data_IF_345543720219
#
_entry.id   IF_345543720219
#
_cell.length_a   1.000
_cell.length_b   1.000
_cell.length_c   1.000
_cell.angle_alpha   90.00
_cell.angle_beta   90.00
_cell.angle_gamma   90.00
#
_symmetry.space_group_name_H-M   'P 1'
#
loop_
_entity.id
_entity.type
_entity.pdbx_description
1 polymer ?
#
# COMPACT_ATOMS: atom_id res chain seq x y z
N UNK A 1 -37.32 -16.25 -14.44
CA UNK A 1 -36.58 -15.18 -14.87
C UNK A 1 -35.34 -15.20 -13.72
N UNK A 2 -35.66 -15.07 -12.26
CA UNK A 2 -34.86 -15.15 -11.17
C UNK A 2 -34.03 -16.48 -11.61
N UNK A 3 -34.79 -18.02 -11.46
CA UNK A 3 -34.04 -18.64 -11.22
C UNK A 3 -32.74 -19.17 -12.52
N UNK A 4 -33.21 -18.70 -13.69
CA UNK A 4 -32.08 -18.35 -14.74
C UNK A 4 -31.13 -17.77 -14.82
N UNK A 5 -31.26 -16.53 -14.17
CA UNK A 5 -30.02 -15.39 -13.44
C UNK A 5 -29.28 -15.79 -12.64
N UNK A 6 -29.62 -16.50 -11.63
CA UNK A 6 -28.84 -17.26 -10.76
C UNK A 6 -28.00 -18.37 -11.25
N UNK A 7 -28.89 -19.04 -12.36
CA UNK A 7 -28.04 -20.54 -12.64
C UNK A 7 -26.70 -19.88 -13.50
N UNK A 8 -26.76 -18.78 -14.56
CA UNK A 8 -25.87 -18.02 -15.08
C UNK A 8 -24.56 -17.52 -14.28
N UNK A 9 -25.03 -16.68 -13.18
CA UNK A 9 -24.40 -16.15 -12.17
C UNK A 9 -23.79 -17.07 -11.59
N UNK A 10 -24.07 -18.40 -11.05
CA UNK A 10 -23.47 -19.35 -10.75
C UNK A 10 -22.28 -19.97 -11.80
N UNK A 11 -22.66 -20.61 -12.64
CA UNK A 11 -21.81 -20.52 -14.12
C UNK A 11 -20.82 -20.10 -14.57
N UNK A 12 -20.84 -18.60 -14.17
CA UNK A 12 -20.03 -17.60 -13.90
C UNK A 12 -18.65 -17.60 -12.96
N UNK A 13 -19.06 -18.05 -11.96
CA UNK A 13 -18.26 -18.34 -10.49
C UNK A 13 -16.77 -19.11 -11.31
N UNK A 14 -15.76 -18.58 -10.66
CA UNK A 14 -14.50 -19.22 -11.06
C UNK A 14 -14.04 -19.30 -12.21
N UNK A 15 -14.86 -18.48 -13.55
CA UNK A 15 -14.34 -18.13 -14.77
C UNK A 15 -13.42 -16.81 -15.01
N UNK A 16 -11.81 -17.17 -15.41
CA UNK A 16 -11.61 -15.69 -15.61
C UNK A 16 -11.91 -14.92 -16.36
N UNK A 17 -11.82 -13.74 -15.87
CA UNK A 17 -12.68 -12.68 -16.45
C UNK A 17 -11.38 -11.93 -17.27
N UNK A 18 -10.42 -11.41 -16.93
CA UNK A 18 -9.33 -10.83 -17.31
C UNK A 18 -8.04 -11.60 -16.78
N UNK A 19 -7.25 -11.20 -17.74
CA UNK A 19 -5.17 -11.01 -17.26
C UNK A 19 -4.92 -9.45 -17.12
N UNK A 20 -3.95 -10.18 -16.03
CA UNK A 20 -3.10 -8.94 -15.56
C UNK A 20 -1.83 -9.69 -14.99
N UNK A 21 -0.59 -8.38 -15.09
CA UNK A 21 0.96 -8.03 -15.35
C UNK A 21 0.73 -7.76 -13.33
N UNK A 22 1.02 -8.48 -12.58
CA UNK A 22 2.13 -7.90 -11.49
C UNK A 22 3.31 -7.17 -11.83
N UNK A 23 2.96 -5.73 -11.52
CA UNK A 23 4.56 -4.75 -11.75
C UNK A 23 5.29 -5.11 -11.28
N UNK A 24 5.80 -5.76 -10.30
CA UNK A 24 7.08 -6.26 -9.52
C UNK A 24 7.39 -7.78 -9.57
N UNK A 25 6.58 -8.83 -9.76
CA UNK A 25 6.35 -9.90 -9.29
C UNK A 25 6.94 -10.65 -10.20
N UNK A 26 8.16 -11.25 -10.60
CA UNK A 26 9.09 -12.28 -11.40
C UNK A 26 8.96 -13.43 -10.93
N UNK A 27 8.54 -14.50 -11.17
CA UNK A 27 8.79 -15.81 -11.27
C UNK A 27 9.87 -16.72 -11.54
N UNK A 28 10.94 -17.40 -10.81
CA UNK A 28 12.13 -17.66 -11.03
C UNK A 28 11.72 -19.43 -11.50
N UNK A 29 11.99 -19.82 -12.52
CA UNK A 29 11.96 -20.68 -13.10
C UNK A 29 13.56 -21.47 -13.23
N UNK A 30 13.93 -23.07 -12.56
CA UNK A 30 15.61 -23.71 -12.83
C UNK A 30 15.43 -23.78 -13.56
N UNK A 31 17.04 -23.26 -13.67
CA UNK A 31 17.61 -23.29 -15.42
C UNK A 31 17.66 -24.60 -15.87
N UNK A 32 17.51 -26.18 -15.15
CA UNK A 32 17.12 -27.59 -15.90
C UNK A 32 16.08 -27.94 -15.99
N UNK A 33 14.81 -27.16 -16.19
CA UNK A 33 13.57 -26.60 -15.89
C UNK A 33 12.80 -26.02 -16.86
N UNK A 34 11.74 -26.35 -17.27
CA UNK A 34 10.81 -25.55 -18.59
C UNK A 34 9.87 -24.43 -17.83
N UNK A 35 9.31 -23.88 -18.11
CA UNK A 35 8.29 -23.05 -17.77
C UNK A 35 6.92 -23.90 -17.78
N UNK A 36 6.47 -24.40 -18.97
CA UNK A 36 5.70 -25.70 -18.85
C UNK A 36 5.51 -27.10 -18.00
N UNK A 37 7.03 -27.43 -17.07
CA UNK A 37 6.47 -27.85 -16.30
C UNK A 37 5.84 -27.57 -14.70
N UNK A 38 5.69 -25.94 -14.93
CA UNK A 38 4.75 -25.34 -13.74
C UNK A 38 3.77 -24.31 -14.34
N UNK A 39 3.66 -23.71 -15.52
CA UNK A 39 2.36 -23.25 -16.28
C UNK A 39 2.55 -22.68 -17.37
N UNK A 40 1.42 -22.79 -18.03
CA UNK A 40 1.55 -22.05 -19.52
C UNK A 40 1.84 -21.00 -19.45
N UNK A 41 1.65 -20.05 -20.54
CA UNK A 41 2.27 -18.74 -20.44
C UNK A 41 1.48 -17.76 -21.24
N UNK A 42 0.81 -16.61 -21.02
CA UNK A 42 0.29 -15.91 -21.83
C UNK A 42 0.63 -14.22 -21.94
N UNK A 43 0.32 -13.74 -22.81
CA UNK A 43 0.72 -12.01 -22.96
C UNK A 43 0.02 -11.40 -21.93
N UNK A 44 -0.15 -10.48 -21.58
CA UNK A 44 -0.63 -9.57 -20.71
C UNK A 44 -1.49 -8.62 -21.56
N UNK A 45 -2.96 -8.33 -21.20
CA UNK A 45 -3.87 -7.89 -22.20
C UNK A 45 -3.38 -8.65 -23.67
N UNK A 46 -3.28 -9.75 -23.64
CA UNK A 46 -3.13 -10.39 -25.11
C UNK A 46 -2.33 -9.44 -26.36
N UNK A 47 -1.30 -8.85 -25.63
CA UNK A 47 -0.32 -7.94 -26.43
C UNK A 47 0.88 -9.03 -26.86
N UNK A 48 1.06 -9.86 -28.04
CA UNK A 48 1.73 -10.29 -28.68
C UNK A 48 3.46 -9.83 -28.57
N UNK A 49 3.02 -8.04 -28.44
CA UNK A 49 4.38 -7.62 -28.45
C UNK A 49 5.17 -7.08 -26.94
N UNK A 50 4.41 -7.34 -25.79
CA UNK A 50 4.52 -7.48 -24.35
C UNK A 50 6.12 -8.13 -24.34
N UNK A 51 6.80 -6.90 -23.87
CA UNK A 51 8.24 -7.54 -23.39
C UNK A 51 8.12 -8.50 -22.41
N UNK A 52 7.56 -8.97 -21.51
CA UNK A 52 7.34 -10.08 -20.81
C UNK A 52 6.18 -11.20 -20.69
N UNK A 53 5.88 -12.17 -20.74
CA UNK A 53 5.31 -13.10 -20.48
C UNK A 53 4.56 -13.58 -19.37
N UNK A 54 3.41 -13.63 -19.02
CA UNK A 54 3.17 -14.20 -17.54
C UNK A 54 2.54 -15.57 -17.05
N UNK A 55 2.52 -15.97 -16.07
CA UNK A 55 1.98 -17.04 -16.11
C UNK A 55 0.57 -17.19 -16.48
N UNK A 56 -0.20 -18.12 -16.58
CA UNK A 56 -1.17 -18.50 -16.92
C UNK A 56 -1.86 -18.87 -15.75
N UNK A 57 -1.32 -19.49 -14.69
CA UNK A 57 -2.34 -20.33 -13.58
C UNK A 57 -1.97 -18.58 -12.17
N UNK A 58 -2.93 -18.60 -11.73
CA UNK A 58 -2.72 -17.48 -10.50
C UNK A 58 -1.52 -17.99 -9.38
N UNK A 59 -0.91 -17.17 -9.39
CA UNK A 59 0.21 -17.42 -8.33
C UNK A 59 0.29 -18.33 -7.59
N UNK A 60 -1.25 -18.05 -6.55
CA UNK A 60 -1.75 -18.90 -4.98
C UNK A 60 -1.81 -20.02 -5.61
N UNK A 61 -1.99 -20.79 -6.80
CA UNK A 61 -1.92 -22.29 -7.36
C UNK A 61 -1.02 -22.61 -7.20
N UNK A 62 0.52 -22.23 -7.51
CA UNK A 62 1.74 -22.57 -7.78
C UNK A 62 2.79 -22.16 -6.99
N UNK A 63 2.22 -21.65 -6.36
CA UNK A 63 3.20 -20.88 -5.34
C UNK A 63 4.51 -21.77 -4.83
N UNK A 64 3.58 -22.77 -3.97
CA UNK A 64 4.60 -23.99 -3.54
C UNK A 64 5.64 -24.70 -4.28
N UNK A 65 5.75 -24.42 -5.93
CA UNK A 65 6.15 -25.17 -6.49
C UNK A 65 7.61 -23.80 -7.45
N UNK A 66 7.29 -22.64 -7.69
CA UNK A 66 7.60 -21.51 -7.37
C UNK A 66 8.49 -21.15 -6.91
N UNK A 67 10.13 -19.81 -7.31
CA UNK A 67 10.26 -18.82 -6.91
C UNK A 67 9.94 -17.76 -7.27
N UNK A 68 9.15 -16.74 -6.29
CA UNK A 68 8.48 -15.56 -6.85
C UNK A 68 9.54 -14.28 -6.34
N UNK A 69 10.09 -13.23 -6.84
CA UNK A 69 10.52 -12.28 -6.49
C UNK A 69 9.83 -11.04 -6.78
N UNK A 70 9.44 -10.35 -5.45
CA UNK A 70 8.49 -8.67 -5.76
C UNK A 70 9.90 -7.85 -5.89
N UNK A 71 10.08 -7.15 -7.09
CA UNK A 71 11.08 -6.23 -7.21
C UNK A 71 9.97 -4.74 -7.24
N UNK A 72 10.07 -3.96 -6.40
CA UNK A 72 9.69 -2.83 -5.97
C UNK A 72 10.98 -1.67 -5.53
N UNK A 73 10.42 -0.90 -6.31
CA UNK A 73 11.16 0.00 -6.43
C UNK A 73 10.89 1.64 -5.65
N UNK A 74 11.04 1.64 -5.01
CA UNK A 74 10.75 2.72 -3.78
C UNK A 74 11.58 4.55 -4.37
N UNK A 75 10.72 5.33 -3.70
CA UNK A 75 11.12 6.52 -4.49
C UNK A 75 12.22 7.59 -3.06
N UNK A 76 11.68 6.70 -2.19
CA UNK A 76 12.36 7.16 -0.76
C UNK A 76 13.79 7.35 -0.23
N UNK A 77 14.33 5.99 -1.22
CA UNK A 77 15.97 6.13 -0.84
C UNK A 77 16.72 7.22 -1.53
N UNK A 78 16.08 7.67 -2.62
CA UNK A 78 16.50 8.57 -4.14
C UNK A 78 16.29 9.71 -3.53
N UNK A 79 14.98 10.38 -2.79
CA UNK A 79 14.99 11.69 -2.48
C UNK A 79 15.83 11.42 -1.09
N UNK A 80 16.12 10.83 -0.37
CA UNK A 80 17.00 11.12 0.90
C UNK A 80 18.53 10.94 0.39
N UNK A 81 19.03 10.57 -0.21
CA UNK A 81 20.65 10.59 -1.04
C UNK A 81 20.28 11.95 -1.93
N UNK A 82 19.30 12.13 -2.06
CA UNK A 82 19.35 13.64 -2.92
C UNK A 82 19.62 14.69 -1.75
N UNK A 83 18.91 14.62 -0.67
CA UNK A 83 18.90 15.63 0.42
C UNK A 83 19.88 15.68 0.92
N UNK A 84 20.71 14.42 1.21
CA UNK A 84 22.14 14.50 1.82
C UNK A 84 22.78 15.01 0.78
N UNK A 85 23.29 14.62 -0.17
CA UNK A 85 23.97 15.45 -1.58
C UNK A 85 23.87 16.88 -1.40
N UNK A 86 22.64 17.69 -0.91
CA UNK A 86 22.22 18.88 -0.99
C UNK A 86 22.78 19.46 0.62
N UNK A 87 22.31 18.88 1.07
CA UNK A 87 22.54 19.47 2.73
C UNK A 87 24.00 18.77 3.49
N UNK A 88 24.48 17.74 3.17
CA UNK A 88 25.47 17.18 3.55
C UNK A 88 25.31 16.53 5.00
N UNK A 89 23.68 16.64 5.29
CA UNK A 89 23.70 16.34 6.75
C UNK A 89 23.45 14.39 6.24
N UNK A 90 24.03 13.64 7.33
CA UNK A 90 23.87 11.94 7.32
C UNK A 90 22.27 11.81 7.79
N UNK A 91 21.18 10.86 6.94
CA UNK A 91 19.90 10.78 7.28
C UNK A 91 19.80 10.09 8.54
N UNK A 92 20.60 9.37 9.04
CA UNK A 92 21.16 8.27 10.51
C UNK A 92 20.99 9.74 11.42
N UNK A 93 21.62 10.83 11.58
CA UNK A 93 21.52 11.99 12.55
C UNK A 93 20.40 12.59 11.89
N UNK A 94 19.10 12.73 11.66
CA UNK A 94 18.29 13.51 11.28
C UNK A 94 16.99 12.76 12.79
N UNK A 95 17.21 13.93 14.01
CA UNK A 95 16.11 13.12 14.94
C UNK A 95 14.60 13.10 14.32
N UNK A 96 13.89 11.88 14.74
CA UNK A 96 12.57 11.30 14.35
C UNK A 96 11.38 11.92 15.57
N UNK A 97 12.04 12.77 16.33
CA UNK A 97 11.33 13.64 17.81
C UNK A 97 10.58 14.59 17.09
N UNK A 98 11.16 16.06 16.04
CA UNK A 98 11.00 17.28 16.03
C UNK A 98 9.39 17.49 15.46
N UNK A 99 9.38 18.36 16.73
CA UNK A 99 7.91 18.59 16.83
C UNK A 99 7.20 19.48 16.07
N UNK A 100 7.81 20.43 15.24
CA UNK A 100 7.67 20.79 14.03
C UNK A 100 7.06 19.55 12.93
N UNK A 101 8.20 18.93 12.59
CA UNK A 101 8.09 18.03 11.74
C UNK A 101 7.04 17.12 12.09
N UNK A 102 6.94 17.04 13.21
CA UNK A 102 5.54 16.12 13.11
C UNK A 102 4.36 16.82 13.77
N UNK A 103 3.92 18.01 13.53
CA UNK A 103 3.08 18.96 13.62
C UNK A 103 2.75 19.06 12.29
N UNK A 104 3.50 18.95 11.14
CA UNK A 104 2.85 19.01 9.98
C UNK A 104 1.94 17.62 9.20
N UNK A 105 2.09 16.83 10.23
CA UNK A 105 0.95 15.05 9.58
C UNK A 105 -0.43 15.70 9.89
N UNK A 106 -0.49 16.89 10.70
CA UNK A 106 -1.65 17.31 11.50
C UNK A 106 -2.18 18.41 10.94
N UNK A 107 -1.24 19.59 10.79
CA UNK A 107 -1.81 20.61 10.11
C UNK A 107 -0.76 21.35 9.10
N UNK A 108 -1.25 22.35 8.49
CA UNK A 108 0.36 23.27 7.58
C UNK A 108 1.23 24.23 8.09
N UNK A 109 0.73 24.66 9.69
CA UNK A 109 1.11 25.63 9.95
C UNK A 109 2.49 26.09 10.10
N UNK A 110 3.16 24.87 10.47
CA UNK A 110 4.79 24.71 10.45
C UNK A 110 5.67 25.50 8.99
N UNK A 111 4.93 25.02 7.79
CA UNK A 111 5.05 25.50 6.54
C UNK A 111 4.98 26.74 6.34
N UNK A 112 4.53 27.59 7.35
CA UNK A 112 4.26 29.08 6.76
C UNK A 112 3.30 29.27 5.87
N UNK A 113 2.63 29.02 5.55
CA UNK A 113 1.23 28.84 4.67
C UNK A 113 0.46 28.13 4.85
N UNK A 114 -0.85 28.49 4.14
CA UNK A 114 -2.26 27.82 4.39
C UNK A 114 -2.07 27.07 3.41
N UNK A 115 -2.54 25.51 3.35
CA UNK A 115 -2.72 24.89 2.09
C UNK A 115 -4.23 24.44 1.85
N UNK A 116 -5.51 24.91 2.29
CA UNK A 116 -6.85 25.07 1.81
C UNK A 116 -7.10 25.44 0.55
N UNK A 117 -6.44 26.24 0.09
CA UNK A 117 -6.38 26.29 -1.44
C UNK A 117 -6.15 25.37 -2.38
N UNK A 118 -5.69 24.41 -2.30
CA UNK A 118 -5.22 23.02 -2.76
C UNK A 118 -6.28 21.47 -2.04
N UNK A 119 -7.24 22.27 -1.00
CA UNK A 119 -7.88 21.30 -0.23
C UNK A 119 -7.24 20.41 0.49
N UNK A 120 -6.10 20.83 0.68
CA UNK A 120 -5.08 20.02 2.06
C UNK A 120 -5.00 20.68 3.60
N UNK A 121 -5.54 19.67 4.49
CA UNK A 121 -5.92 20.26 6.07
C UNK A 121 -4.31 20.24 6.78
N UNK A 122 -3.41 19.17 6.36
CA UNK A 122 -1.97 19.35 6.97
C UNK A 122 -1.08 19.09 5.80
N UNK A 123 0.40 18.99 6.05
CA UNK A 123 1.56 19.26 5.39
C UNK A 123 2.45 18.05 4.97
N UNK A 124 1.45 16.84 4.61
CA UNK A 124 1.99 15.68 4.09
C UNK A 124 1.92 15.35 3.07
N UNK A 125 1.46 16.51 1.42
CA UNK A 125 0.94 16.96 0.41
C UNK A 125 1.96 15.57 -0.16
N UNK A 126 3.60 16.42 -0.35
CA UNK A 126 4.60 16.31 -0.95
C UNK A 126 5.42 14.73 -0.15
N UNK A 127 4.76 14.50 0.74
CA UNK A 127 5.48 12.93 1.58
C UNK A 127 5.37 11.64 0.66
N UNK A 128 6.37 11.14 0.17
CA UNK A 128 6.57 9.61 -0.03
C UNK A 128 5.86 8.94 0.65
N UNK A 129 4.44 7.93 -0.16
CA UNK A 129 3.71 7.59 1.07
C UNK A 129 2.64 7.74 1.40
N UNK A 130 2.62 9.04 2.22
CA UNK A 130 1.60 9.97 3.01
C UNK A 130 0.93 10.94 2.49
N UNK A 131 1.38 11.45 1.27
CA UNK A 131 0.92 12.39 0.32
C UNK A 131 -0.15 11.87 -0.31
N UNK A 132 -0.22 10.81 -0.51
CA UNK A 132 -1.67 10.57 -1.03
C UNK A 132 -2.88 10.90 -0.46
N UNK A 133 -4.05 10.85 -1.37
CA UNK A 133 -5.54 11.86 -0.59
C UNK A 133 -6.08 10.42 0.48
N UNK A 134 -6.25 9.18 0.13
CA UNK A 134 -6.14 7.90 1.10
C UNK A 134 -5.57 8.47 2.60
N UNK A 135 -4.34 8.17 2.63
CA UNK A 135 -3.15 8.57 4.02
C UNK A 135 -3.53 9.53 4.35
N UNK A 136 -3.48 11.40 3.79
CA UNK A 136 -3.91 12.00 4.17
C UNK A 136 -5.13 12.31 4.62
N UNK A 137 -6.24 11.16 4.66
CA UNK A 137 -7.37 11.40 5.21
C UNK A 137 -7.24 10.55 6.19
N UNK A 138 -6.50 9.45 6.39
CA UNK A 138 -6.22 8.46 7.69
C UNK A 138 -5.41 9.76 8.55
N UNK A 139 -4.71 10.30 8.73
CA UNK A 139 -3.82 11.63 9.45
C UNK A 139 -4.88 12.81 9.72
N UNK A 140 -5.97 12.92 8.92
CA UNK A 140 -6.94 13.72 9.47
C UNK A 140 -7.52 13.35 10.64
N UNK A 141 -7.91 11.57 10.36
CA UNK A 141 -8.70 11.42 11.04
C UNK A 141 -8.20 10.93 12.76
N UNK A 142 -6.37 10.61 12.53
CA UNK A 142 -6.17 9.92 13.46
C UNK A 142 -5.60 10.49 14.36
N UNK A 143 -5.00 12.22 13.72
CA UNK A 143 -4.44 13.12 14.56
C UNK A 143 -2.81 12.52 15.37
N UNK A 144 -2.18 11.96 14.37
CA UNK A 144 -0.75 11.19 15.21
C UNK A 144 -0.10 12.50 15.87
N UNK A 145 0.45 11.75 16.64
CA UNK A 145 1.31 12.69 18.11
C UNK A 145 2.58 12.45 18.50
N UNK A 146 2.68 10.78 17.81
CA UNK A 146 4.38 10.16 17.50
C UNK A 146 4.67 10.10 16.59
N UNK A 147 6.21 9.61 16.61
CA UNK A 147 6.50 8.42 15.42
C UNK A 147 6.17 7.58 15.39
N UNK A 148 5.84 6.63 16.31
CA UNK A 148 5.06 5.38 16.72
C UNK A 148 3.72 5.20 15.40
N UNK A 149 2.90 6.27 15.84
CA UNK A 149 1.88 6.64 15.15
C UNK A 149 1.72 6.68 13.98
N UNK A 150 2.57 7.28 13.40
CA UNK A 150 3.29 7.54 11.96
C UNK A 150 3.53 5.52 11.27
N UNK A 151 4.47 5.03 11.66
CA UNK A 151 4.68 3.35 11.72
C UNK A 151 3.37 2.61 11.72
N UNK A 152 2.19 3.29 12.76
CA UNK A 152 1.12 2.38 12.81
C UNK A 152 0.27 2.96 11.65
N UNK A 153 0.29 4.05 11.52
CA UNK A 153 -0.40 4.54 10.07
C UNK A 153 -0.15 4.22 8.57
N UNK A 154 1.39 4.03 8.53
CA UNK A 154 1.88 3.38 7.31
C UNK A 154 1.40 1.92 7.23
N UNK A 155 1.41 1.40 8.35
CA UNK A 155 1.52 -0.07 8.15
C UNK A 155 0.17 -0.45 7.50
N UNK A 156 -1.34 0.45 8.42
CA UNK A 156 -2.46 0.46 8.15
C UNK A 156 -2.63 0.93 6.66
N UNK A 157 -2.21 1.50 5.92
CA UNK A 157 -1.95 2.33 4.80
C UNK A 157 -1.89 1.39 3.72
N UNK A 158 -1.18 -0.04 3.99
CA UNK A 158 -0.85 -1.10 2.68
C UNK A 158 -2.18 -2.36 3.11
N UNK A 159 -3.08 -1.57 1.59
CA UNK A 159 -4.45 -2.35 1.69
C UNK A 159 -5.42 -1.86 2.34
N UNK A 160 -6.84 -1.28 1.14
CA UNK A 160 -7.61 -0.45 1.48
C UNK A 160 -8.52 -0.93 2.45
N UNK A 161 -8.74 -2.57 2.15
CA UNK A 161 -9.70 -2.99 3.86
C UNK A 161 -9.21 -3.13 4.60
N UNK A 162 -8.27 -3.30 4.88
CA UNK A 162 -7.46 -3.17 6.68
C UNK A 162 -7.70 -2.09 7.27
N UNK A 163 -7.64 -0.76 6.45
CA UNK A 163 -8.36 0.42 6.97
C UNK A 163 -10.01 0.59 7.00
N UNK A 164 -10.43 0.63 5.40
CA UNK A 164 -11.62 0.78 5.86
C UNK A 164 -12.80 -0.18 6.14
N UNK A 165 -13.72 0.40 6.93
CA UNK A 165 -14.67 -0.51 8.01
C UNK A 165 -13.90 -1.62 8.47
N UNK A 166 -12.58 -1.53 9.07
CA UNK A 166 -12.11 -2.18 9.98
C UNK A 166 -11.28 -0.75 10.91
N UNK A 167 -10.30 -1.12 10.81
CA UNK A 167 -9.43 -0.07 11.67
C UNK A 167 -10.41 1.50 11.82
N UNK A 168 -10.27 1.91 10.92
CA UNK A 168 -11.15 3.35 10.80
C UNK A 168 -12.31 3.20 11.98
N UNK A 169 -12.98 2.09 11.80
CA UNK A 169 -14.37 1.96 12.57
C UNK A 169 -13.96 2.00 13.96
N UNK A 170 -12.71 1.03 14.37
CA UNK A 170 -11.90 1.53 15.87
C UNK A 170 -11.68 2.41 16.06
N UNK A 171 -10.76 3.34 15.56
CA UNK A 171 -10.58 4.66 15.69
C UNK A 171 -11.32 5.81 16.08
N UNK A 172 -12.50 6.08 14.91
CA UNK A 172 -13.81 6.27 15.56
C UNK A 172 -14.70 5.74 16.67
N UNK A 173 -14.55 4.85 16.60
CA UNK A 173 -15.20 4.44 18.12
C UNK A 173 -14.28 4.56 19.55
N UNK A 174 -13.19 4.22 19.46
CA UNK A 174 -12.07 4.49 20.62
C UNK A 174 -12.52 6.22 20.47
N UNK A 175 -12.13 7.31 19.72
CA UNK A 175 -12.12 8.64 20.18
C UNK A 175 -13.57 8.96 20.57
N UNK A 176 -14.64 7.93 21.02
CA UNK A 176 -15.54 8.25 21.36
C UNK A 176 -15.84 7.69 22.67
N UNK A 177 -15.17 6.28 23.13
CA UNK A 177 -15.49 5.29 24.15
C UNK A 177 -13.32 5.45 24.28
N UNK A 178 -12.75 5.12 25.73
CA UNK A 178 -11.92 5.09 26.44
C UNK A 178 -12.63 3.37 26.61
N UNK A 179 -12.73 2.45 25.96
CA UNK A 179 -12.95 0.95 26.09
C UNK A 179 -11.91 0.44 26.90
N UNK A 180 -11.75 -0.39 27.64
CA UNK A 180 -10.32 -1.00 28.28
C UNK A 180 -10.47 -1.86 27.20
N UNK A 181 -9.05 -2.16 26.89
CA UNK A 181 -8.54 -3.39 26.02
C UNK A 181 -8.60 -4.74 27.21
N UNK A 182 -9.50 -5.31 26.04
CA UNK A 182 -9.72 -6.60 26.55
C UNK A 182 -8.53 -7.55 27.14
N UNK A 183 -7.25 -7.22 27.26
CA UNK A 183 -5.72 -7.44 27.99
C UNK A 183 -5.91 -6.66 29.40
N UNK A 184 -6.44 -5.85 29.47
CA UNK A 184 -6.20 -4.78 30.84
C UNK A 184 -7.48 -5.56 31.93
N UNK A 185 -7.65 -6.98 31.70
CA UNK A 185 -8.59 -7.75 32.33
C UNK A 185 -7.84 -8.98 32.83
N UNK A 186 -6.56 -9.11 32.67
CA UNK A 186 -6.41 -10.34 33.03
C UNK A 186 -5.45 -10.25 33.91
#
# INVERSE_FOLDING_TARGET
>A
RSAELERIAAGCGGVKRTTGQHPGGIIVIPGDMDVFDFTPYQFPADDLNAAWKTTHFDFHAIHDNVLKFDILGHVDPTVTRFLQDLTGVDPKDIPTNDKKVMSLFTSSEALGCNLDFIGCKNGALGLPEFGTSFVRGMLDQTQPKTFNDLVIISGLSHGTDVYLGNAETLIKSCLLYTSPSPRDGA
#
